data_IF_834466830191
#
_entry.id   IF_834466830191
#
_cell.length_a   1.000
_cell.length_b   1.000
_cell.length_c   1.000
_cell.angle_alpha   90.00
_cell.angle_beta   90.00
_cell.angle_gamma   90.00
#
_symmetry.space_group_name_H-M   'P 1'
#
loop_
_entity.id
_entity.type
_entity.pdbx_description
1 polymer ?
#
# COMPACT_ATOMS: atom_id res chain seq x y z
N UNK A 1 -12.67 51.00 -29.87
CA UNK A 1 -12.20 49.49 -29.41
C UNK A 1 -12.49 48.39 -28.96
N UNK A 2 -11.97 47.65 -30.22
CA UNK A 2 -12.18 46.70 -31.14
C UNK A 2 -11.75 45.44 -30.80
N UNK A 3 -12.44 44.58 -30.97
CA UNK A 3 -12.47 43.11 -30.29
C UNK A 3 -11.90 42.53 -31.63
N UNK A 4 -10.61 42.61 -32.16
CA UNK A 4 -10.15 41.48 -32.99
C UNK A 4 -10.72 39.97 -32.62
N UNK A 5 -11.98 39.62 -33.86
CA UNK A 5 -12.09 38.12 -33.59
C UNK A 5 -11.56 37.23 -34.69
N UNK A 6 -10.83 36.45 -33.66
CA UNK A 6 -10.38 35.43 -34.79
C UNK A 6 -11.17 34.29 -34.92
N UNK A 7 -10.97 33.94 -36.42
CA UNK A 7 -11.58 33.26 -36.92
C UNK A 7 -10.86 31.87 -37.77
N UNK A 8 -11.06 31.36 -36.36
CA UNK A 8 -10.65 29.35 -36.18
C UNK A 8 -11.38 28.82 -37.39
N UNK A 9 -11.27 28.70 -38.52
CA UNK A 9 -12.29 27.95 -39.66
C UNK A 9 -11.46 26.67 -39.72
N UNK A 10 -11.98 25.71 -38.84
CA UNK A 10 -12.16 24.39 -38.99
C UNK A 10 -13.43 23.47 -39.59
N UNK A 11 -13.94 23.43 -40.90
CA UNK A 11 -14.75 22.73 -41.75
C UNK A 11 -14.05 21.81 -41.98
N UNK A 12 -15.10 20.84 -41.35
CA UNK A 12 -14.99 19.14 -42.13
C UNK A 12 -16.32 18.68 -42.40
N UNK A 13 -16.35 19.22 -44.17
CA UNK A 13 -16.82 18.97 -44.79
C UNK A 13 -18.10 17.91 -45.26
N UNK A 14 -19.36 17.69 -44.90
CA UNK A 14 -20.21 17.14 -45.46
C UNK A 14 -20.32 17.36 -47.06
N UNK A 15 -19.97 16.51 -48.03
CA UNK A 15 -20.87 16.63 -49.54
C UNK A 15 -22.55 16.57 -49.29
N UNK A 16 -22.94 17.93 -49.11
CA UNK A 16 -24.17 18.17 -49.91
C UNK A 16 -24.71 19.05 -50.71
N UNK A 17 -25.49 18.64 -51.81
CA UNK A 17 -25.35 19.62 -52.98
C UNK A 17 -25.79 21.16 -53.00
N UNK A 18 -25.28 21.83 -53.36
CA UNK A 18 -25.58 23.26 -53.61
C UNK A 18 -26.93 23.76 -54.43
N UNK A 19 -28.11 24.13 -54.00
CA UNK A 19 -29.02 25.44 -54.78
C UNK A 19 -28.72 26.63 -54.13
N UNK A 20 -28.55 27.93 -54.98
CA UNK A 20 -28.37 29.01 -53.96
C UNK A 20 -29.83 29.36 -54.22
N UNK A 21 -30.02 30.67 -53.05
CA UNK A 21 -30.83 31.31 -53.00
C UNK A 21 -30.05 32.88 -52.00
N UNK A 22 -29.58 34.29 -52.85
CA UNK A 22 -28.89 34.97 -52.21
C UNK A 22 -30.02 35.77 -51.79
N UNK A 23 -30.32 36.45 -50.24
CA UNK A 23 -30.08 36.86 -49.08
C UNK A 23 -31.80 37.73 -49.37
N UNK A 24 -32.47 37.32 -48.63
CA UNK A 24 -32.67 38.91 -47.71
C UNK A 24 -32.56 38.96 -46.50
N UNK A 25 -31.86 39.65 -46.28
CA UNK A 25 -30.87 39.83 -45.03
C UNK A 25 -32.04 39.51 -43.57
N UNK A 26 -31.65 38.82 -42.76
CA UNK A 26 -32.21 38.22 -41.30
C UNK A 26 -30.70 39.65 -40.57
N UNK A 27 -30.96 41.07 -40.93
CA UNK A 27 -30.48 41.72 -40.01
C UNK A 27 -29.89 41.42 -38.30
N UNK A 28 -29.27 40.19 -38.23
CA UNK A 28 -28.97 40.07 -36.86
C UNK A 28 -27.93 38.91 -36.57
N UNK A 29 -27.81 38.89 -35.03
CA UNK A 29 -26.25 37.94 -35.22
C UNK A 29 -26.86 36.54 -35.25
N UNK A 30 -26.35 35.20 -36.26
CA UNK A 30 -27.44 33.98 -36.46
C UNK A 30 -26.37 33.36 -34.83
N UNK A 31 -27.39 32.42 -34.71
CA UNK A 31 -26.75 31.68 -33.48
C UNK A 31 -26.79 30.08 -33.75
N UNK A 32 -25.99 29.20 -34.08
CA UNK A 32 -26.22 27.58 -33.55
C UNK A 32 -26.61 27.12 -32.16
N UNK A 33 -27.32 26.19 -31.84
CA UNK A 33 -27.58 25.76 -30.73
C UNK A 33 -26.40 24.72 -30.64
N UNK A 34 -26.18 24.30 -29.09
CA UNK A 34 -25.43 23.52 -29.12
C UNK A 34 -26.23 22.22 -28.52
N UNK A 35 -26.06 21.01 -29.02
CA UNK A 35 -26.23 20.15 -28.71
C UNK A 35 -26.10 19.33 -27.75
N UNK A 36 -24.73 18.58 -27.82
CA UNK A 36 -23.94 18.23 -26.71
C UNK A 36 -22.85 19.20 -26.15
N UNK A 37 -22.18 19.28 -25.09
CA UNK A 37 -21.02 19.45 -24.95
C UNK A 37 -20.37 18.19 -23.55
N UNK A 38 -19.17 17.56 -24.58
CA UNK A 38 -18.72 16.72 -23.60
C UNK A 38 -17.19 17.01 -23.14
N UNK A 39 -16.78 17.33 -21.75
CA UNK A 39 -15.81 17.64 -21.27
C UNK A 39 -14.64 16.69 -21.64
N UNK A 40 -13.58 17.31 -21.87
CA UNK A 40 -12.05 16.89 -22.37
C UNK A 40 -11.57 16.32 -20.83
N UNK A 41 -11.11 15.73 -20.28
CA UNK A 41 -10.10 15.52 -19.34
C UNK A 41 -9.16 14.77 -18.86
N UNK A 42 -7.86 15.32 -18.53
CA UNK A 42 -7.04 15.10 -18.44
C UNK A 42 -6.70 14.81 -16.67
N UNK A 43 -5.98 13.64 -16.32
CA UNK A 43 -5.79 13.27 -15.13
C UNK A 43 -4.55 13.54 -14.73
N UNK A 44 -4.15 14.85 -13.98
CA UNK A 44 -2.99 14.90 -13.19
C UNK A 44 -2.69 14.92 -12.00
N UNK A 45 -1.57 14.44 -11.59
CA UNK A 45 -1.26 13.96 -10.25
C UNK A 45 -1.05 15.54 -9.38
N UNK A 46 -1.55 15.74 -7.72
CA UNK A 46 -1.37 16.33 -7.54
C UNK A 46 -0.35 15.97 -6.10
N UNK A 47 0.26 17.11 -6.04
CA UNK A 47 1.65 17.05 -5.02
C UNK A 47 1.63 18.28 -4.41
N UNK A 48 2.49 17.57 -2.50
CA UNK A 48 2.05 19.11 -1.60
C UNK A 48 3.42 19.54 -1.26
N UNK A 49 4.19 20.85 -1.06
CA UNK A 49 5.16 20.79 -0.04
C UNK A 49 4.91 20.04 1.06
N UNK A 50 6.33 19.34 1.74
CA UNK A 50 6.36 19.21 2.68
C UNK A 50 6.69 19.93 4.12
N UNK A 51 5.64 20.12 5.28
CA UNK A 51 6.15 21.05 6.02
C UNK A 51 6.94 20.08 7.16
N UNK A 52 6.62 19.03 7.53
CA UNK A 52 7.06 18.37 9.02
C UNK A 52 7.22 17.09 8.65
N UNK A 53 7.96 16.12 9.36
CA UNK A 53 7.75 14.66 9.21
C UNK A 53 8.59 14.01 10.30
N UNK A 54 7.27 13.51 10.73
CA UNK A 54 7.46 12.85 12.06
C UNK A 54 7.45 11.32 12.31
N UNK A 55 8.15 10.50 12.25
CA UNK A 55 8.10 8.84 12.01
C UNK A 55 7.49 8.24 13.32
N UNK A 56 6.43 7.51 13.16
CA UNK A 56 5.87 7.18 13.65
C UNK A 56 6.81 5.40 14.06
N UNK A 57 6.38 5.20 15.06
CA UNK A 57 7.43 4.26 15.78
C UNK A 57 6.35 3.07 16.76
N UNK A 58 6.40 1.64 16.30
CA UNK A 58 5.81 0.96 17.58
C UNK A 58 7.33 0.11 18.11
N UNK A 59 6.47 -0.26 19.11
CA UNK A 59 7.62 -1.12 20.19
C UNK A 59 7.24 -2.33 20.15
N UNK A 60 7.86 -3.69 19.62
CA UNK A 60 6.91 -4.73 20.16
C UNK A 60 8.47 -5.58 20.37
N UNK A 61 7.67 -6.64 21.67
CA UNK A 61 8.37 -7.40 22.37
C UNK A 61 8.81 -8.75 21.73
N UNK A 62 10.33 -8.61 21.18
CA UNK A 62 10.90 -9.68 20.57
C UNK A 62 11.67 -11.14 21.78
N UNK A 63 11.20 -11.96 21.55
CA UNK A 63 12.11 -12.99 22.38
C UNK A 63 13.48 -13.02 21.49
N UNK A 64 14.44 -12.92 22.22
CA UNK A 64 15.88 -13.15 22.19
C UNK A 64 16.47 -14.36 22.80
N UNK A 65 17.04 -15.19 22.24
CA UNK A 65 17.89 -16.38 22.69
C UNK A 65 19.17 -15.91 23.17
N UNK A 66 19.66 -15.50 24.55
CA UNK A 66 20.80 -15.25 25.19
C UNK A 66 21.64 -16.79 25.66
N UNK A 67 22.69 -16.88 25.37
CA UNK A 67 22.82 -17.91 25.37
C UNK A 67 24.76 -17.37 26.72
N UNK A 68 25.03 -18.21 27.49
CA UNK A 68 25.79 -17.70 28.75
C UNK A 68 26.74 -18.72 28.40
N UNK A 69 27.98 -18.84 28.81
CA UNK A 69 28.87 -20.01 29.11
C UNK A 69 29.19 -19.66 30.85
N UNK A 70 28.78 -20.74 31.08
CA UNK A 70 28.45 -20.79 33.30
C UNK A 70 29.65 -22.14 33.27
N UNK A 71 30.08 -21.83 34.14
CA UNK A 71 31.22 -23.28 34.88
C UNK A 71 29.99 -23.78 36.07
N UNK A 72 29.67 -25.19 35.70
CA UNK A 72 29.18 -25.99 36.00
C UNK A 72 29.79 -27.07 36.57
N UNK A 73 29.78 -27.27 38.37
CA UNK A 73 30.19 -28.18 39.17
C UNK A 73 29.58 -29.30 38.66
N UNK A 74 30.04 -30.18 38.17
CA UNK A 74 29.81 -31.55 37.61
C UNK A 74 29.90 -32.87 37.85
N UNK A 75 29.60 -33.75 38.85
CA UNK A 75 30.06 -34.74 39.89
C UNK A 75 29.98 -36.28 38.59
N UNK A 76 31.10 -36.58 37.99
CA UNK A 76 31.29 -37.53 37.58
C UNK A 76 30.81 -38.69 37.88
N UNK A 77 30.11 -39.88 36.93
CA UNK A 77 29.46 -40.90 37.64
C UNK A 77 31.02 -41.68 37.93
N UNK A 78 31.37 -42.28 38.92
CA UNK A 78 32.21 -43.12 39.66
C UNK A 78 32.42 -44.09 38.15
N UNK A 79 33.63 -44.47 37.59
CA UNK A 79 33.75 -45.32 36.87
C UNK A 79 34.01 -46.85 37.85
N UNK A 80 33.20 -48.22 37.79
CA UNK A 80 33.17 -49.05 38.79
C UNK A 80 34.47 -49.56 38.19
N UNK A 81 36.04 -49.88 38.66
CA UNK A 81 37.28 -50.57 38.17
C UNK A 81 36.34 -51.81 38.21
N UNK A 82 36.63 -52.90 37.19
CA UNK A 82 36.71 -54.16 37.39
C UNK A 82 36.39 -54.63 38.33
N UNK A 83 35.09 -55.14 38.30
CA UNK A 83 34.66 -56.53 38.67
C UNK A 83 33.10 -56.49 38.51
N UNK A 84 32.75 -57.54 37.61
CA UNK A 84 31.39 -58.31 37.25
C UNK A 84 30.22 -57.54 38.09
N UNK A 85 29.59 -57.09 36.70
CA UNK A 85 28.01 -57.64 37.04
C UNK A 85 27.21 -55.94 37.15
N UNK A 86 26.87 -55.31 36.77
CA UNK A 86 25.79 -54.52 36.93
C UNK A 86 25.29 -54.32 35.35
N UNK A 87 23.98 -54.81 35.29
CA UNK A 87 23.18 -54.81 34.03
C UNK A 87 22.80 -53.28 33.93
N UNK A 88 23.30 -53.05 32.67
CA UNK A 88 23.55 -51.85 31.69
C UNK A 88 21.60 -51.86 31.22
N UNK A 89 21.06 -50.67 32.27
CA UNK A 89 19.64 -50.69 32.16
C UNK A 89 18.77 -50.50 30.64
N UNK A 90 18.50 -50.71 30.03
CA UNK A 90 17.77 -50.84 28.66
C UNK A 90 16.52 -49.73 28.72
N UNK A 91 16.45 -49.27 28.17
CA UNK A 91 15.49 -49.24 27.02
C UNK A 91 15.62 -47.56 25.94
N UNK A 92 15.39 -48.25 24.37
CA UNK A 92 15.16 -47.45 23.45
C UNK A 92 13.89 -46.97 23.93
N UNK A 93 13.57 -45.76 23.19
CA UNK A 93 12.35 -45.32 21.87
C UNK A 93 11.06 -45.29 23.20
N UNK A 94 10.37 -44.50 21.97
CA UNK A 94 8.91 -44.20 22.05
C UNK A 94 8.31 -42.94 22.45
N UNK A 95 8.23 -41.95 21.62
CA UNK A 95 6.85 -41.54 20.85
C UNK A 95 6.82 -40.49 20.38
N UNK A 96 6.79 -40.55 18.90
CA UNK A 96 6.56 -39.68 17.86
C UNK A 96 5.13 -40.21 17.74
N UNK A 97 4.22 -39.84 17.91
CA UNK A 97 2.76 -40.12 18.16
C UNK A 97 1.59 -38.92 18.12
N UNK A 98 1.54 -37.81 17.16
CA UNK A 98 0.42 -37.30 16.27
C UNK A 98 -1.04 -36.67 17.53
N UNK A 99 -0.48 -35.48 17.10
CA UNK A 99 -2.16 -34.52 16.91
C UNK A 99 -2.10 -34.36 15.90
N UNK A 100 -3.14 -34.80 15.03
CA UNK A 100 -4.02 -34.82 14.73
C UNK A 100 -4.79 -32.55 14.26
N UNK A 101 -4.79 -32.33 13.28
CA UNK A 101 -5.34 -33.65 11.54
C UNK A 101 -6.98 -33.14 11.91
N UNK A 102 -7.19 -32.29 11.96
CA UNK A 102 -8.97 -32.40 12.18
C UNK A 102 -9.95 -33.33 11.06
N UNK A 103 -9.91 -34.23 11.22
CA UNK A 103 -11.08 -35.53 10.66
C UNK A 103 -11.73 -36.75 11.34
N UNK A 104 -12.90 -36.83 11.02
CA UNK A 104 -13.31 -38.06 11.98
C UNK A 104 -12.91 -39.26 11.69
N UNK A 105 -12.14 -39.96 12.30
CA UNK A 105 -11.68 -41.12 12.05
C UNK A 105 -10.58 -41.42 13.24
N UNK A 106 -11.39 -41.94 14.66
CA UNK A 106 -10.83 -43.11 15.28
C UNK A 106 -9.58 -42.96 16.07
N UNK A 107 -9.79 -41.98 17.51
CA UNK A 107 -9.61 -43.42 18.29
C UNK A 107 -8.95 -44.82 18.21
N UNK A 108 -7.60 -44.56 17.97
CA UNK A 108 -6.53 -46.00 18.51
C UNK A 108 -5.42 -45.61 18.98
N UNK A 109 -5.01 -46.28 20.24
CA UNK A 109 -3.30 -46.57 20.87
C UNK A 109 -3.52 -45.65 21.89
N UNK A 110 -3.91 -45.48 22.58
CA UNK A 110 -3.56 -44.93 24.10
C UNK A 110 -2.67 -46.22 24.78
N UNK A 111 -1.18 -46.14 25.04
CA UNK A 111 -0.54 -47.57 25.21
C UNK A 111 0.01 -47.06 26.82
N UNK A 112 -0.14 -48.04 27.33
CA UNK A 112 -0.17 -48.39 28.54
C UNK A 112 1.90 -48.43 29.18
N UNK A 113 1.55 -48.34 30.28
CA UNK A 113 3.19 -48.33 31.06
C UNK A 113 4.11 -47.09 31.45
N UNK A 114 4.23 -46.24 32.09
CA UNK A 114 4.35 -47.57 33.17
C UNK A 114 4.01 -46.55 34.46
N UNK A 115 3.20 -47.28 35.09
CA UNK A 115 3.16 -47.80 36.80
C UNK A 115 3.55 -48.99 37.63
N UNK A 116 4.33 -48.67 38.09
CA UNK A 116 4.59 -50.08 39.41
C UNK A 116 6.29 -50.79 39.03
N UNK A 117 7.10 -50.24 39.70
CA UNK A 117 8.21 -50.44 39.43
C UNK A 117 9.26 -49.92 40.80
N UNK A 118 9.33 -50.77 42.40
CA UNK A 118 10.48 -50.60 43.03
C UNK A 118 10.48 -49.39 44.17
N UNK A 119 9.39 -50.32 45.05
CA UNK A 119 9.89 -50.31 46.56
C UNK A 119 10.72 -51.54 46.86
N UNK A 120 11.95 -50.69 46.65
CA UNK A 120 12.84 -51.51 47.49
C UNK A 120 14.53 -50.91 47.47
N UNK A 121 14.91 -50.58 48.10
CA UNK A 121 16.17 -50.12 48.04
C UNK A 121 16.49 -49.43 49.58
N UNK A 122 16.73 -50.26 50.26
CA UNK A 122 17.10 -50.12 51.93
C UNK A 122 18.46 -49.49 52.14
N UNK A 123 18.86 -48.61 52.90
CA UNK A 123 20.13 -47.71 53.24
C UNK A 123 21.34 -48.15 52.76
N UNK A 124 21.91 -47.69 52.00
CA UNK A 124 23.06 -48.26 51.29
C UNK A 124 23.74 -46.86 50.86
N UNK A 125 25.17 -46.19 51.49
CA UNK A 125 25.95 -45.02 51.48
C UNK A 125 25.39 -43.64 52.56
N UNK A 126 25.20 -44.03 53.32
CA UNK A 126 25.75 -42.66 54.16
C UNK A 126 27.10 -42.69 54.59
N UNK A 127 28.50 -42.68 53.50
CA UNK A 127 29.32 -42.50 53.80
C UNK A 127 30.83 -42.41 52.79
N UNK A 128 30.12 -42.18 51.21
CA UNK A 128 30.99 -42.55 50.17
C UNK A 128 30.83 -40.53 49.46
N UNK A 129 32.20 -40.33 50.40
CA UNK A 129 32.36 -38.60 49.91
C UNK A 129 33.84 -39.06 48.49
N UNK A 130 33.26 -38.82 47.50
CA UNK A 130 34.07 -39.60 46.71
C UNK A 130 33.78 -39.16 45.16
N UNK A 131 33.44 -38.26 44.94
CA UNK A 131 32.96 -37.83 43.47
C UNK A 131 34.10 -36.60 43.43
N UNK A 132 35.11 -36.98 42.16
CA UNK A 132 35.67 -35.84 41.73
C UNK A 132 35.14 -34.74 41.09
N UNK A 133 35.01 -33.68 41.51
CA UNK A 133 34.15 -32.02 41.51
C UNK A 133 35.15 -31.99 39.81
N UNK A 134 34.70 -31.48 39.02
CA UNK A 134 35.25 -31.31 38.06
C UNK A 134 34.67 -29.97 37.38
N UNK A 135 35.04 -28.80 36.83
CA UNK A 135 34.38 -27.51 36.21
C UNK A 135 33.98 -27.67 34.59
N UNK A 136 32.95 -27.97 34.51
CA UNK A 136 33.05 -28.43 33.29
C UNK A 136 31.92 -26.58 32.52
N UNK A 137 32.67 -26.29 31.75
CA UNK A 137 31.80 -25.07 30.61
C UNK A 137 30.73 -25.62 29.85
N UNK A 138 29.44 -25.23 30.61
CA UNK A 138 28.05 -25.78 29.99
C UNK A 138 27.62 -24.05 29.36
N UNK A 139 27.19 -24.41 28.14
CA UNK A 139 26.41 -23.11 26.93
C UNK A 139 24.97 -23.31 27.76
N UNK A 140 24.38 -22.38 28.68
CA UNK A 140 23.24 -22.38 29.54
C UNK A 140 22.27 -21.37 28.35
N UNK A 141 21.75 -20.87 27.93
CA UNK A 141 20.49 -20.41 27.29
C UNK A 141 19.41 -20.44 27.35
N UNK A 142 18.69 -19.01 27.82
CA UNK A 142 17.43 -18.64 28.02
C UNK A 142 16.74 -17.78 27.13
N UNK A 143 15.45 -17.03 26.84
CA UNK A 143 14.86 -16.26 26.17
C UNK A 143 14.81 -15.40 27.00
N UNK A 144 15.14 -14.34 26.64
CA UNK A 144 15.00 -13.37 26.86
C UNK A 144 13.94 -12.15 26.37
N UNK A 145 12.79 -11.51 26.58
CA UNK A 145 12.14 -10.70 26.24
C UNK A 145 12.96 -9.25 26.16
N UNK A 146 13.00 -8.78 24.81
CA UNK A 146 13.52 -7.38 24.61
C UNK A 146 12.74 -6.42 23.71
N UNK A 147 12.95 -5.30 23.83
CA UNK A 147 11.57 -4.14 23.40
C UNK A 147 12.29 -3.56 22.46
N UNK A 148 11.81 -4.11 20.95
CA UNK A 148 12.58 -3.10 19.39
C UNK A 148 11.72 -2.15 19.19
N UNK A 149 11.75 -1.25 19.37
CA UNK A 149 11.10 0.02 18.56
C UNK A 149 11.66 0.06 17.06
N UNK A 150 10.30 0.24 16.34
CA UNK A 150 10.59 -0.32 14.69
C UNK A 150 9.48 1.14 14.10
N UNK A 151 10.13 2.03 13.14
CA UNK A 151 9.28 2.94 12.13
C UNK A 151 8.50 2.25 11.52
N UNK A 152 7.61 2.06 11.41
CA UNK A 152 6.31 1.88 11.10
C UNK A 152 5.56 2.73 9.82
N UNK A 153 6.20 3.89 10.22
CA UNK A 153 5.37 5.20 9.19
C UNK A 153 5.49 6.55 9.51
N UNK A 154 5.14 7.52 8.93
CA UNK A 154 5.64 8.66 8.95
C UNK A 154 4.03 9.71 9.13
N UNK A 155 4.00 10.55 10.10
CA UNK A 155 2.88 11.67 10.10
C UNK A 155 3.57 13.00 9.73
N UNK A 156 3.23 12.84 8.40
CA UNK A 156 3.52 14.42 7.55
C UNK A 156 2.52 15.05 7.21
N UNK A 157 3.14 16.51 7.87
CA UNK A 157 2.74 17.90 7.97
C UNK A 157 2.89 18.26 6.20
N UNK A 158 1.91 18.99 5.46
CA UNK A 158 2.33 19.70 4.06
C UNK A 158 1.08 21.05 4.30
N UNK A 159 1.40 21.87 3.31
CA UNK A 159 0.51 23.18 3.02
C UNK A 159 -0.33 23.19 1.81
N UNK A 160 -1.55 23.05 1.57
CA UNK A 160 -2.63 23.25 0.85
C UNK A 160 -3.54 24.16 0.40
N UNK A 161 -3.26 24.84 -0.05
CA UNK A 161 -4.58 26.24 -0.65
C UNK A 161 -4.65 27.06 0.74
N UNK A 162 -3.30 27.17 1.09
CA UNK A 162 -3.02 28.21 2.16
C UNK A 162 -3.53 27.22 4.19
N UNK A 163 -3.58 26.26 3.86
CA UNK A 163 -3.74 25.21 5.10
C UNK A 163 -2.56 24.34 5.56
N UNK A 164 -2.29 24.20 6.44
CA UNK A 164 -1.54 22.94 6.99
C UNK A 164 -2.82 21.36 7.18
N UNK A 165 -2.14 20.70 6.65
CA UNK A 165 -3.08 19.31 7.05
C UNK A 165 -2.20 18.48 7.20
N UNK A 166 -2.34 17.13 7.49
CA UNK A 166 -1.72 15.60 8.24
C UNK A 166 -1.82 15.14 6.92
N UNK A 167 -1.13 13.96 6.64
CA UNK A 167 -1.53 12.43 6.30
C UNK A 167 -0.38 11.73 6.49
N UNK A 168 -0.58 10.43 7.21
CA UNK A 168 0.27 8.94 7.41
C UNK A 168 0.62 8.69 6.53
N UNK A 169 2.31 8.35 6.03
CA UNK A 169 2.31 7.43 4.86
C UNK A 169 3.05 6.50 5.60
N UNK A 170 3.40 5.55 4.77
CA UNK A 170 4.68 3.79 4.94
C UNK A 170 5.87 4.29 5.12
N UNK A 171 6.42 5.47 4.08
CA UNK A 171 7.65 5.99 3.49
C UNK A 171 8.12 7.08 3.72
N UNK A 172 9.20 7.80 4.09
CA UNK A 172 9.31 8.92 4.12
C UNK A 172 9.09 9.55 2.87
N UNK A 173 8.29 10.84 2.34
CA UNK A 173 8.57 11.50 1.46
C UNK A 173 9.29 12.31 0.98
N UNK A 174 10.31 12.81 2.04
CA UNK A 174 11.18 13.80 1.21
C UNK A 174 10.08 15.07 1.31
N UNK A 175 10.79 16.03 0.34
CA UNK A 175 10.25 17.46 0.43
C UNK A 175 8.68 17.46 -0.50
N UNK A 176 8.40 16.61 -1.13
CA UNK A 176 6.68 16.88 -1.54
C UNK A 176 6.09 15.54 -1.30
N UNK A 177 5.11 15.43 -1.19
CA UNK A 177 3.48 14.55 -1.08
C UNK A 177 2.96 14.00 -2.13
N UNK A 178 2.95 12.91 -2.48
CA UNK A 178 1.92 12.55 -3.07
C UNK A 178 0.52 12.41 -2.70
N UNK A 179 -0.70 13.57 -2.84
CA UNK A 179 -1.24 13.24 -2.29
C UNK A 179 -2.80 12.45 -3.10
N UNK A 180 -2.61 12.31 -4.56
CA UNK A 180 -3.33 11.36 -5.45
C UNK A 180 -3.52 11.90 -7.15
N UNK A 181 -4.50 11.86 -7.66
CA UNK A 181 -4.87 12.52 -8.82
C UNK A 181 -5.85 13.29 -9.18
N UNK A 182 -6.38 14.38 -9.99
CA UNK A 182 -7.69 14.79 -9.81
C UNK A 182 -8.02 15.27 -11.59
N UNK A 183 -9.08 15.20 -11.88
CA UNK A 183 -9.48 15.11 -13.19
C UNK A 183 -9.28 16.55 -13.45
N UNK A 184 -8.43 17.50 -14.27
CA UNK A 184 -8.81 18.56 -14.98
C UNK A 184 -9.47 18.63 -16.02
N UNK A 185 -10.69 19.52 -16.46
CA UNK A 185 -11.34 19.78 -17.33
C UNK A 185 -10.32 21.06 -18.71
N UNK A 186 -9.88 20.30 -19.62
CA UNK A 186 -8.71 21.03 -20.92
C UNK A 186 -9.65 21.61 -21.56
N UNK A 187 -10.98 20.95 -22.10
CA UNK A 187 -11.63 21.32 -23.24
C UNK A 187 -13.18 20.86 -23.25
N UNK A 188 -13.64 21.09 -24.01
CA UNK A 188 -15.17 20.86 -24.56
C UNK A 188 -14.85 20.12 -26.08
N UNK A 189 -15.60 18.63 -26.15
CA UNK A 189 -16.03 18.57 -27.74
C UNK A 189 -17.86 18.90 -27.65
N UNK A 190 -17.44 19.98 -28.73
CA UNK A 190 -19.66 20.23 -28.70
C UNK A 190 -19.84 20.19 -30.25
N UNK A 191 -21.01 19.33 -29.96
CA UNK A 191 -21.81 19.25 -31.16
C UNK A 191 -22.96 20.00 -31.45
N UNK A 192 -23.03 21.02 -32.36
CA UNK A 192 -23.93 22.27 -32.61
C UNK A 192 -24.72 21.61 -33.71
N UNK A 193 -25.84 22.40 -34.05
CA UNK A 193 -26.77 22.33 -34.38
C UNK A 193 -27.32 24.04 -35.42
N UNK A 194 -27.34 24.08 -36.51
CA UNK A 194 -28.08 25.46 -36.57
C UNK A 194 -29.00 24.91 -38.24
N UNK A 195 -30.37 24.90 -38.25
CA UNK A 195 -31.37 24.53 -38.99
C UNK A 195 -31.11 22.89 -39.44
N UNK A 196 -30.38 22.36 -41.02
CA UNK A 196 -30.27 20.96 -40.94
C UNK A 196 -28.76 20.79 -41.28
N UNK A 197 -28.09 21.84 -40.98
CA UNK A 197 -26.75 21.64 -40.71
C UNK A 197 -26.38 21.03 -39.26
N UNK A 198 -25.49 20.01 -38.89
CA UNK A 198 -24.73 19.71 -37.82
C UNK A 198 -23.42 20.05 -37.99
N UNK A 199 -22.43 19.82 -36.54
CA UNK A 199 -21.46 19.81 -36.69
C UNK A 199 -20.89 19.51 -35.52
N UNK A 200 -19.45 19.28 -35.48
CA UNK A 200 -18.55 19.44 -33.86
C UNK A 200 -17.81 20.19 -34.24
N UNK A 201 -16.98 20.50 -32.98
CA UNK A 201 -15.72 21.40 -32.37
C UNK A 201 -15.38 21.42 -31.30
N UNK A 202 -14.04 21.94 -31.28
CA UNK A 202 -13.06 21.77 -29.39
C UNK A 202 -13.33 23.15 -29.57
N UNK A 203 -13.98 23.76 -27.92
CA UNK A 203 -13.27 24.53 -27.59
C UNK A 203 -12.32 24.24 -25.99
N UNK A 204 -11.90 25.50 -25.83
CA UNK A 204 -11.09 25.14 -24.33
C UNK A 204 -11.98 25.55 -23.30
N UNK A 205 -12.87 26.21 -23.55
CA UNK A 205 -13.91 26.50 -22.54
C UNK A 205 -15.23 26.18 -22.71
N UNK A 206 -15.98 25.83 -21.25
CA UNK A 206 -17.34 25.57 -21.31
C UNK A 206 -18.17 26.62 -22.79
N UNK A 207 -18.97 25.96 -23.09
CA UNK A 207 -19.68 26.38 -23.97
C UNK A 207 -21.30 27.16 -23.32
N UNK A 208 -21.59 27.89 -23.95
CA UNK A 208 -22.95 28.46 -23.88
C UNK A 208 -23.95 27.50 -24.52
N UNK A 209 -25.35 28.12 -23.96
CA UNK A 209 -26.70 27.11 -24.61
C UNK A 209 -26.29 27.56 -26.44
N UNK A 210 -25.97 28.10 -26.77
CA UNK A 210 -25.35 28.66 -27.92
C UNK A 210 -24.20 29.28 -28.59
N UNK A 211 -24.28 29.22 -30.20
CA UNK A 211 -22.27 29.52 -30.41
C UNK A 211 -22.55 30.66 -31.59
N UNK A 212 -22.24 31.57 -31.27
CA UNK A 212 -22.16 32.72 -32.47
C UNK A 212 -21.72 32.26 -34.06
N UNK A 213 -22.90 32.76 -34.82
CA UNK A 213 -22.15 32.31 -36.31
C UNK A 213 -21.66 33.52 -36.82
N UNK A 214 -21.23 33.88 -37.55
CA UNK A 214 -20.44 34.65 -38.66
C UNK A 214 -20.22 34.53 -39.98
N UNK A 215 -20.78 34.59 -40.90
CA UNK A 215 -20.53 34.34 -42.52
C UNK A 215 -20.49 33.17 -42.71
N UNK A 216 -21.27 32.24 -41.64
CA UNK A 216 -22.00 30.77 -41.83
C UNK A 216 -20.50 30.00 -41.05
N UNK A 217 -19.95 30.23 -40.81
CA UNK A 217 -18.89 29.36 -39.50
C UNK A 217 -18.99 29.89 -38.09
N UNK A 218 -18.89 29.06 -37.26
CA UNK A 218 -18.79 29.71 -35.70
C UNK A 218 -17.53 30.32 -35.46
N UNK A 219 -18.14 31.19 -34.95
CA UNK A 219 -17.19 32.18 -34.22
C UNK A 219 -16.84 31.51 -32.60
N UNK A 220 -15.86 31.02 -32.49
CA UNK A 220 -14.98 30.92 -31.32
C UNK A 220 -14.33 32.50 -30.73
N UNK A 221 -14.20 32.41 -29.31
CA UNK A 221 -13.58 33.50 -28.69
C UNK A 221 -12.12 33.01 -28.21
N UNK A 222 -11.16 33.60 -28.86
CA UNK A 222 -10.12 33.38 -28.47
C UNK A 222 -9.11 33.87 -26.93
N UNK A 223 -9.60 33.05 -26.01
CA UNK A 223 -9.06 33.30 -24.89
C UNK A 223 -7.32 34.36 -24.64
N UNK A 224 -6.85 33.50 -25.96
CA UNK A 224 -4.79 34.29 -26.00
C UNK A 224 -5.04 35.70 -26.72
N UNK A 225 -5.80 35.99 -27.20
CA UNK A 225 -6.10 37.08 -27.83
C UNK A 225 -5.78 38.18 -26.97
N UNK A 226 -6.63 37.88 -25.87
CA UNK A 226 -6.89 39.08 -24.83
C UNK A 226 -5.18 39.73 -23.79
N UNK A 227 -4.01 38.29 -23.71
CA UNK A 227 -3.70 38.47 -23.18
C UNK A 227 -2.42 39.24 -23.43
N UNK A 228 -1.98 39.32 -24.82
CA UNK A 228 -0.95 40.28 -25.81
C UNK A 228 -1.41 41.63 -26.16
N UNK A 229 -2.64 42.44 -25.40
CA UNK A 229 -2.48 43.99 -24.90
C UNK A 229 -2.26 44.54 -24.02
N UNK A 230 -1.25 44.14 -23.20
CA UNK A 230 -0.80 44.63 -22.33
C UNK A 230 0.69 45.30 -22.42
#
# INVERSE_FOLDING_TARGET
MNRNLTVALVAILGTGAAIGAYRTGVIGPQYAQVVKATPITVTEPIYADVTDVVPITQTSDVPEKVCNNQTVQVRQPERFGNKDGTLAGALIGGLVGNQIGGGDGRKLATVAGVVGGGYAGREIDRRHQGGRITSETQRVCHTETRQKSTTVGYEVEYQMDGRVLSKRVSKNPGDQIWLGERDKVIGYDVDWQYRDRTGSLRMDSRPGERLLMKDGAIVVADPRSRADRG
#
